data_IF_784991739359
#
_entry.id   IF_784991739359
#
_cell.length_a   1.000
_cell.length_b   1.000
_cell.length_c   1.000
_cell.angle_alpha   90.00
_cell.angle_beta   90.00
_cell.angle_gamma   90.00
#
_symmetry.space_group_name_H-M   'P 1'
#
loop_
_entity.id
_entity.type
_entity.pdbx_description
1 polymer ?
#
# COMPACT_ATOMS: atom_id res chain seq x y z
N UNK A 1 28.37 -57.76 -30.72
CA UNK A 1 28.38 -56.04 -31.74
C UNK A 1 27.26 -55.58 -30.97
N UNK A 2 27.50 -54.92 -29.99
CA UNK A 2 25.79 -54.06 -29.68
C UNK A 2 26.73 -52.94 -28.98
N UNK A 3 25.52 -51.92 -29.68
CA UNK A 3 25.69 -50.60 -30.13
C UNK A 3 24.59 -49.77 -29.10
N UNK A 4 25.44 -49.49 -27.93
CA UNK A 4 24.56 -48.56 -27.06
C UNK A 4 24.78 -47.33 -27.87
N UNK A 5 23.94 -46.84 -27.83
CA UNK A 5 23.45 -45.48 -28.80
C UNK A 5 23.23 -44.54 -27.46
N UNK A 6 23.88 -43.87 -27.05
CA UNK A 6 23.81 -42.64 -25.76
C UNK A 6 23.00 -41.70 -26.49
N UNK A 7 21.70 -41.19 -25.92
CA UNK A 7 20.60 -40.72 -25.82
C UNK A 7 21.38 -39.12 -24.90
N UNK A 8 21.75 -38.19 -25.72
CA UNK A 8 22.46 -37.38 -25.19
C UNK A 8 21.22 -36.03 -25.13
N UNK A 9 20.69 -36.25 -23.74
CA UNK A 9 19.32 -35.74 -23.25
C UNK A 9 19.99 -34.11 -23.39
N UNK A 10 19.93 -33.44 -24.48
CA UNK A 10 19.63 -31.92 -24.58
C UNK A 10 18.92 -31.33 -23.67
N UNK A 11 20.23 -30.79 -22.43
CA UNK A 11 19.54 -30.01 -21.40
C UNK A 11 19.30 -28.56 -21.98
N UNK A 12 18.03 -28.45 -22.08
CA UNK A 12 17.31 -26.89 -22.09
C UNK A 12 17.27 -26.28 -21.32
N UNK A 13 18.64 -25.52 -21.29
CA UNK A 13 18.61 -24.30 -20.28
C UNK A 13 17.59 -23.46 -20.57
N UNK A 14 17.23 -23.14 -19.18
CA UNK A 14 16.14 -22.20 -18.96
C UNK A 14 16.51 -21.47 -18.85
N UNK A 15 16.39 -20.50 -20.16
CA UNK A 15 16.17 -18.78 -20.16
C UNK A 15 15.81 -18.45 -18.51
N UNK A 16 16.71 -17.66 -17.57
CA UNK A 16 16.50 -16.60 -16.71
C UNK A 16 15.07 -15.77 -17.22
N UNK A 17 14.38 -15.56 -16.36
CA UNK A 17 13.20 -14.49 -16.81
C UNK A 17 13.71 -13.21 -16.64
N UNK A 18 13.76 -12.16 -17.42
CA UNK A 18 14.09 -11.04 -17.58
C UNK A 18 12.95 -10.08 -17.37
N UNK A 19 13.53 -8.93 -17.39
CA UNK A 19 12.23 -7.75 -17.17
C UNK A 19 12.22 -6.40 -18.07
N UNK A 20 10.95 -6.05 -18.66
CA UNK A 20 11.44 -4.96 -19.32
C UNK A 20 10.43 -3.53 -18.56
N UNK A 21 10.96 -2.46 -17.74
CA UNK A 21 9.97 -1.62 -16.84
C UNK A 21 10.12 -0.43 -17.75
N UNK A 22 8.92 0.37 -17.63
CA UNK A 22 8.79 1.44 -18.01
C UNK A 22 8.14 2.71 -16.81
N UNK A 23 9.11 3.57 -17.28
CA UNK A 23 8.84 4.81 -15.83
C UNK A 23 8.69 5.81 -16.41
N UNK A 24 8.11 6.88 -15.53
CA UNK A 24 8.39 8.47 -16.37
C UNK A 24 9.84 8.74 -15.56
N UNK A 25 9.49 10.37 -15.70
CA UNK A 25 10.94 11.51 -15.91
C UNK A 25 10.96 11.63 -13.72
N UNK A 26 10.51 10.96 -13.32
CA UNK A 26 10.72 10.95 -11.68
C UNK A 26 11.00 9.69 -11.39
N UNK A 27 11.12 8.57 -12.40
CA UNK A 27 11.44 7.00 -12.33
C UNK A 27 10.30 6.25 -11.22
N UNK A 28 9.66 6.52 -11.40
CA UNK A 28 8.21 5.92 -10.76
C UNK A 28 8.02 5.23 -11.96
N UNK A 29 8.36 3.44 -11.72
CA UNK A 29 8.22 2.38 -12.50
C UNK A 29 6.33 2.15 -13.06
N UNK A 30 5.76 2.32 -13.60
CA UNK A 30 4.26 2.62 -14.13
C UNK A 30 3.99 1.09 -14.42
N UNK A 31 4.67 0.29 -15.83
CA UNK A 31 4.76 -0.86 -15.61
C UNK A 31 6.02 -1.58 -15.57
N UNK A 32 5.69 -2.87 -15.39
CA UNK A 32 6.41 -3.92 -15.60
C UNK A 32 6.33 -5.39 -16.24
N UNK A 33 6.79 -5.38 -17.57
CA UNK A 33 7.00 -6.96 -18.03
C UNK A 33 7.79 -7.79 -17.63
N UNK A 34 7.38 -9.07 -17.43
CA UNK A 34 8.56 -10.24 -16.98
C UNK A 34 7.78 -10.91 -18.07
N UNK A 35 9.48 -11.31 -18.47
CA UNK A 35 9.46 -12.70 -19.66
C UNK A 35 10.48 -13.11 -19.92
N UNK A 36 10.83 -13.74 -21.09
CA UNK A 36 12.33 -14.19 -22.23
C UNK A 36 12.39 -12.91 -22.83
N UNK A 37 13.72 -12.84 -23.29
CA UNK A 37 14.22 -11.45 -23.66
C UNK A 37 14.00 -11.28 -25.15
N UNK A 38 13.28 -12.23 -25.66
CA UNK A 38 12.57 -11.95 -26.88
C UNK A 38 11.58 -11.27 -26.64
N UNK A 39 10.60 -11.88 -25.66
CA UNK A 39 9.08 -11.45 -25.15
C UNK A 39 9.61 -9.65 -24.56
N UNK A 40 10.43 -9.58 -23.99
CA UNK A 40 10.90 -8.59 -23.47
C UNK A 40 11.28 -7.48 -24.73
N UNK A 41 11.71 -7.98 -25.74
CA UNK A 41 12.29 -7.20 -26.54
C UNK A 41 10.80 -6.73 -27.49
N UNK A 42 9.91 -7.13 -28.02
CA UNK A 42 8.88 -7.27 -28.04
C UNK A 42 7.68 -6.09 -27.73
N UNK A 43 7.99 -5.48 -26.48
CA UNK A 43 7.25 -4.81 -25.52
C UNK A 43 7.29 -3.48 -26.19
N UNK A 44 6.59 -2.63 -26.71
CA UNK A 44 6.00 -1.23 -26.93
C UNK A 44 6.23 -0.11 -26.17
N UNK A 45 7.16 0.65 -26.03
CA UNK A 45 7.05 1.84 -24.97
C UNK A 45 6.17 2.76 -25.47
N UNK A 46 5.11 2.82 -23.89
CA UNK A 46 4.04 3.44 -24.09
C UNK A 46 4.78 5.07 -24.18
N UNK A 47 4.10 5.59 -25.47
CA UNK A 47 4.15 6.93 -24.74
C UNK A 47 3.86 8.31 -23.78
N UNK A 48 5.18 8.72 -23.38
CA UNK A 48 5.44 9.42 -22.28
C UNK A 48 6.31 8.93 -21.32
N UNK A 49 6.41 7.37 -21.71
CA UNK A 49 7.30 6.78 -20.38
C UNK A 49 8.63 6.36 -21.17
N UNK A 50 10.12 5.99 -20.59
CA UNK A 50 10.67 5.48 -20.50
C UNK A 50 11.19 4.46 -20.10
N UNK A 51 12.17 3.66 -21.10
CA UNK A 51 12.22 2.02 -21.53
C UNK A 51 13.50 1.85 -20.66
N UNK A 52 13.43 1.01 -19.51
CA UNK A 52 14.94 -0.05 -19.06
C UNK A 52 14.45 -1.69 -19.43
N UNK A 53 15.39 -2.19 -19.89
CA UNK A 53 15.57 -3.57 -19.86
C UNK A 53 16.75 -3.96 -18.45
N UNK A 54 15.88 -4.71 -17.88
CA UNK A 54 16.39 -5.76 -16.54
C UNK A 54 16.46 -7.11 -16.97
N UNK A 55 17.77 -7.56 -16.99
CA UNK A 55 18.63 -8.81 -16.24
C UNK A 55 17.91 -9.97 -15.75
N UNK A 56 16.86 -9.35 -14.84
CA UNK A 56 16.01 -10.15 -13.81
C UNK A 56 14.85 -9.58 -13.72
N UNK A 57 14.05 -10.28 -13.08
CA UNK A 57 12.45 -10.03 -12.87
C UNK A 57 12.48 -8.34 -11.84
N UNK A 58 11.69 -7.77 -12.05
CA UNK A 58 11.49 -6.51 -11.23
C UNK A 58 9.29 -6.43 -11.03
N UNK A 59 9.88 -6.23 -9.58
CA UNK A 59 8.06 -5.78 -8.72
C UNK A 59 8.35 -4.58 -8.88
N UNK A 60 7.46 -3.53 -9.93
CA UNK A 60 7.05 -2.41 -10.07
C UNK A 60 6.50 -1.66 -8.97
N UNK A 61 6.04 -2.10 -8.01
CA UNK A 61 5.54 -1.21 -6.88
C UNK A 61 6.25 -0.90 -5.99
N UNK A 62 7.90 -2.12 -5.47
CA UNK A 62 8.32 -2.27 -4.71
C UNK A 62 9.94 -1.70 -5.12
N UNK A 63 9.83 -1.00 -6.54
CA UNK A 63 11.26 -0.49 -6.89
C UNK A 63 10.50 0.83 -7.85
N UNK A 64 11.72 1.16 -7.69
CA UNK A 64 11.84 2.88 -8.95
C UNK A 64 13.09 2.80 -9.52
N UNK A 65 13.32 3.64 -10.26
CA UNK A 65 14.30 3.78 -11.20
C UNK A 65 15.44 5.24 -11.12
N UNK A 66 16.29 5.27 -10.58
CA UNK A 66 17.54 6.41 -10.28
C UNK A 66 18.65 5.62 -11.43
N UNK A 67 19.08 7.09 -12.35
CA UNK A 67 20.03 7.01 -13.19
C UNK A 67 20.22 5.78 -13.70
N UNK A 68 19.11 5.57 -14.47
CA UNK A 68 19.19 4.25 -15.67
C UNK A 68 19.26 2.68 -14.40
N UNK A 69 19.30 2.85 -13.43
CA UNK A 69 19.50 1.79 -12.80
C UNK A 69 17.89 1.41 -11.89
N UNK A 70 17.35 0.09 -11.88
CA UNK A 70 16.28 -0.13 -10.96
C UNK A 70 16.97 -0.33 -9.44
N UNK A 71 16.06 0.32 -8.42
CA UNK A 71 16.36 0.31 -7.01
C UNK A 71 15.31 -0.32 -6.44
N UNK A 72 15.82 -1.18 -5.42
CA UNK A 72 14.37 -1.39 -4.45
C UNK A 72 14.13 -0.02 -3.38
N UNK A 73 12.82 0.16 -3.11
CA UNK A 73 12.15 0.83 -2.04
C UNK A 73 12.35 0.73 -0.80
N UNK A 74 12.94 -0.83 -0.50
CA UNK A 74 13.03 -1.04 0.88
C UNK A 74 11.35 -1.12 1.59
N UNK A 75 11.34 -1.67 2.69
CA UNK A 75 9.66 -1.35 3.50
C UNK A 75 9.73 -0.35 4.06
N UNK A 76 8.18 0.40 3.70
CA UNK A 76 7.67 1.42 4.42
C UNK A 76 7.86 1.43 6.07
N UNK A 77 8.56 2.61 6.28
CA UNK A 77 8.95 2.46 8.02
C UNK A 77 7.30 2.77 8.40
N UNK A 78 6.40 2.93 7.98
CA UNK A 78 5.10 2.84 8.60
C UNK A 78 3.91 3.11 7.88
N UNK A 79 2.75 2.74 8.22
CA UNK A 79 1.65 2.87 7.80
C UNK A 79 0.97 3.67 7.31
N UNK A 80 1.60 5.24 7.82
CA UNK A 80 1.03 6.29 6.95
C UNK A 80 2.43 6.64 5.86
N UNK A 81 3.48 6.18 5.40
CA UNK A 81 4.08 6.66 4.62
C UNK A 81 3.77 6.26 3.61
N UNK A 82 4.06 7.04 2.33
CA UNK A 82 4.43 7.05 0.74
C UNK A 82 5.61 7.30 0.23
N UNK A 83 6.15 6.71 -0.69
CA UNK A 83 7.29 6.79 -1.18
C UNK A 83 7.28 8.29 -2.28
N UNK A 84 7.90 9.02 -2.20
CA UNK A 84 8.17 10.29 -2.64
C UNK A 84 9.22 10.19 -3.81
N UNK A 85 8.80 9.98 -5.00
CA UNK A 85 9.89 9.69 -5.81
C UNK A 85 10.76 10.77 -6.48
N UNK A 86 10.20 11.92 -6.27
CA UNK A 86 11.16 13.40 -6.37
C UNK A 86 12.44 13.20 -5.27
N UNK A 87 12.24 12.49 -4.00
CA UNK A 87 12.87 12.95 -3.21
C UNK A 87 13.64 11.40 -2.94
N UNK A 88 13.09 10.37 -3.89
CA UNK A 88 13.65 8.57 -3.47
C UNK A 88 13.63 8.62 -1.77
N UNK A 89 12.64 8.96 -1.47
CA UNK A 89 12.63 8.42 -0.19
C UNK A 89 11.35 8.40 0.16
N UNK A 90 10.44 7.35 1.93
CA UNK A 90 9.65 7.58 2.11
C UNK A 90 9.53 8.57 3.10
N UNK A 91 8.03 9.37 2.77
CA UNK A 91 7.71 10.22 3.49
C UNK A 91 6.27 9.81 4.08
N UNK A 92 5.77 10.61 5.08
CA UNK A 92 4.98 11.04 5.79
C UNK A 92 3.41 11.39 4.66
N UNK A 93 2.55 10.33 4.66
CA UNK A 93 1.33 10.84 3.83
C UNK A 93 0.04 11.37 4.93
N UNK A 94 -0.13 12.55 5.08
CA UNK A 94 -0.88 13.13 5.76
C UNK A 94 -2.72 13.11 5.46
N UNK A 95 -2.66 12.75 4.01
CA UNK A 95 -3.93 12.43 3.32
C UNK A 95 -4.12 10.80 4.02
N UNK A 96 -3.26 10.06 3.96
CA UNK A 96 -3.37 8.28 3.94
C UNK A 96 -3.75 8.69 5.90
N UNK A 97 -2.85 9.37 6.42
CA UNK A 97 -2.94 9.35 7.66
C UNK A 97 -4.37 9.73 8.35
N UNK A 98 -4.94 10.82 7.59
CA UNK A 98 -6.04 11.64 7.79
C UNK A 98 -7.95 10.45 7.75
N UNK A 99 -7.01 9.46 6.37
CA UNK A 99 -8.30 8.37 5.95
C UNK A 99 -8.37 7.14 7.06
N UNK A 100 -7.07 6.61 7.53
CA UNK A 100 -6.93 6.16 8.37
C UNK A 100 -7.80 6.38 9.98
N UNK A 101 -7.30 7.87 10.31
CA UNK A 101 -8.01 8.49 11.41
C UNK A 101 -9.38 7.96 11.18
N UNK A 102 -10.09 8.78 10.42
CA UNK A 102 -11.70 8.47 9.63
C UNK A 102 -12.21 6.68 10.06
N UNK A 103 -11.26 5.87 9.64
CA UNK A 103 -11.58 4.41 9.36
C UNK A 103 -11.60 4.14 11.04
N UNK A 104 -10.94 4.28 11.86
CA UNK A 104 -11.18 3.63 13.09
C UNK A 104 -11.92 4.59 13.61
N UNK A 105 -12.56 6.34 13.42
CA UNK A 105 -13.49 6.91 14.41
C UNK A 105 -14.98 6.38 13.75
N UNK A 106 -15.23 5.86 12.27
CA UNK A 106 -16.33 5.47 12.00
C UNK A 106 -16.57 3.89 12.58
N UNK A 107 -15.45 3.22 12.78
CA UNK A 107 -15.99 1.95 13.56
C UNK A 107 -16.19 2.25 15.21
N UNK A 108 -15.56 3.18 15.26
CA UNK A 108 -15.77 3.50 17.15
C UNK A 108 -17.27 3.94 17.04
N UNK A 109 -17.99 4.44 15.81
CA UNK A 109 -18.89 5.15 15.95
C UNK A 109 -20.04 3.89 15.94
N UNK A 110 -19.72 3.09 14.77
CA UNK A 110 -20.49 2.17 14.83
C UNK A 110 -20.35 0.85 15.23
N UNK A 111 -19.51 0.64 16.85
CA UNK A 111 -19.75 0.13 17.76
C UNK A 111 -20.46 0.21 18.73
N UNK A 112 -20.57 1.70 18.89
CA UNK A 112 -21.62 2.22 19.78
C UNK A 112 -22.76 2.87 19.40
N UNK A 113 -23.53 2.60 18.28
CA UNK A 113 -24.81 3.13 17.40
C UNK A 113 -26.06 2.11 18.49
N UNK A 114 -25.47 1.69 18.76
CA UNK A 114 -26.39 1.08 19.69
C UNK A 114 -27.10 1.79 21.41
N UNK A 115 -26.21 2.85 21.33
CA UNK A 115 -26.58 3.77 22.30
C UNK A 115 -27.22 5.02 21.81
N UNK A 116 -27.80 4.92 20.51
CA UNK A 116 -28.20 5.97 20.16
C UNK A 116 -29.40 6.08 19.90
N UNK A 117 -30.39 4.52 20.38
CA UNK A 117 -31.73 4.31 19.89
C UNK A 117 -32.50 4.85 21.54
N UNK A 118 -33.95 4.52 21.23
CA UNK A 118 -34.71 4.82 22.33
C UNK A 118 -34.95 4.33 23.46
N UNK A 119 -34.64 3.44 23.18
CA UNK A 119 -34.61 1.79 23.93
C UNK A 119 -33.02 2.34 25.08
N UNK A 120 -32.22 2.92 24.25
CA UNK A 120 -30.96 3.30 25.44
C UNK A 120 -30.73 3.88 26.37
N UNK A 121 -31.77 4.72 26.86
CA UNK A 121 -31.47 5.73 28.00
C UNK A 121 -32.55 4.86 28.64
N UNK A 122 -33.60 3.96 28.59
CA UNK A 122 -34.22 3.07 29.42
C UNK A 122 -33.12 1.79 30.31
N UNK A 123 -32.45 1.45 29.29
CA UNK A 123 -31.26 0.23 29.74
C UNK A 123 -29.75 1.21 30.55
N UNK A 124 -29.69 2.24 29.87
CA UNK A 124 -28.18 2.67 30.23
C UNK A 124 -28.92 3.79 31.98
N UNK A 125 -30.01 4.43 31.98
CA UNK A 125 -30.26 5.56 32.91
C UNK A 125 -29.83 6.82 32.32
N UNK A 126 -30.57 7.43 32.51
CA UNK A 126 -30.33 9.05 31.93
C UNK A 126 -28.66 9.68 32.00
N UNK A 127 -27.62 9.39 33.23
CA UNK A 127 -26.39 9.32 33.35
C UNK A 127 -25.44 8.99 32.48
N UNK A 128 -25.45 7.65 32.42
CA UNK A 128 -24.79 6.76 31.54
C UNK A 128 -25.26 7.25 30.24
N UNK A 129 -26.23 7.35 29.59
CA UNK A 129 -26.69 7.54 28.77
C UNK A 129 -25.95 8.80 27.60
N UNK A 130 -25.73 9.92 28.82
CA UNK A 130 -25.40 11.74 28.73
C UNK A 130 -24.08 11.20 28.25
N UNK A 131 -23.62 10.21 29.41
CA UNK A 131 -21.67 9.83 29.08
C UNK A 131 -21.70 9.37 27.86
N UNK A 132 -22.30 8.34 27.07
CA UNK A 132 -21.85 7.52 25.63
C UNK A 132 -22.38 8.79 24.65
N UNK A 133 -23.37 9.65 24.88
CA UNK A 133 -23.40 11.03 23.36
C UNK A 133 -22.86 11.75 23.87
N UNK A 134 -21.89 11.86 25.02
CA UNK A 134 -21.26 13.21 25.05
C UNK A 134 -19.50 12.05 24.71
N UNK A 135 -18.98 10.88 24.37
CA UNK A 135 -18.41 10.50 24.24
C UNK A 135 -18.15 10.18 22.46
N UNK A 136 -19.53 9.56 21.57
CA UNK A 136 -19.71 9.75 20.17
C UNK A 136 -19.74 11.10 19.82
N UNK A 137 -20.25 11.78 20.51
CA UNK A 137 -19.41 13.70 19.71
C UNK A 137 -18.28 13.88 20.39
N UNK A 138 -17.34 13.64 21.11
CA UNK A 138 -16.07 13.56 21.32
C UNK A 138 -15.69 12.94 19.85
N UNK A 139 -15.82 11.25 19.28
CA UNK A 139 -15.16 10.76 18.22
C UNK A 139 -15.10 11.47 16.79
N UNK A 140 -17.03 12.26 16.88
CA UNK A 140 -17.14 13.20 15.56
C UNK A 140 -15.79 14.56 15.22
N UNK A 141 -15.81 14.60 16.97
CA UNK A 141 -14.90 15.82 16.94
C UNK A 141 -13.23 15.64 16.84
N UNK A 142 -13.38 14.45 16.80
CA UNK A 142 -11.74 14.02 16.32
C UNK A 142 -10.56 14.51 15.06
N UNK A 143 -11.14 14.46 13.90
CA UNK A 143 -10.91 15.29 12.80
C UNK A 143 -10.09 16.66 13.15
N UNK A 144 -10.99 17.36 14.06
CA UNK A 144 -10.87 19.01 14.20
C UNK A 144 -9.17 18.91 15.15
N UNK A 145 -9.02 18.06 15.46
CA UNK A 145 -7.77 17.79 16.64
C UNK A 145 -6.11 18.36 15.65
N UNK A 146 -6.22 18.05 14.12
CA UNK A 146 -5.18 19.10 13.22
C UNK A 146 -3.91 18.23 13.23
N UNK A 147 -3.99 17.31 13.63
CA UNK A 147 -2.60 16.40 13.86
C UNK A 147 -2.93 14.77 13.64
N UNK A 148 -2.76 14.38 12.59
CA UNK A 148 -3.43 12.95 12.20
C UNK A 148 -2.64 11.86 12.59
N UNK A 149 -0.89 12.56 13.37
CA UNK A 149 -0.43 11.35 13.84
C UNK A 149 -0.31 11.07 15.58
N UNK A 150 -0.86 12.39 15.74
CA UNK A 150 -0.82 12.46 17.28
C UNK A 150 -2.00 12.55 17.88
N UNK A 151 -3.30 11.61 17.80
CA UNK A 151 -4.61 11.74 17.74
C UNK A 151 -5.01 11.32 19.22
N UNK A 152 -5.53 11.76 20.08
CA UNK A 152 -6.03 11.49 21.58
C UNK A 152 -7.29 10.98 21.33
N UNK A 153 -7.35 9.88 21.26
CA UNK A 153 -8.66 8.91 21.23
C UNK A 153 -9.45 9.21 22.32
N UNK A 154 -11.27 9.89 22.46
CA UNK A 154 -11.88 9.45 23.76
C UNK A 154 -11.70 8.36 24.36
N UNK A 155 -12.27 8.25 25.71
CA UNK A 155 -12.24 7.00 26.60
C UNK A 155 -13.41 6.54 26.11
N UNK A 156 -14.31 5.45 25.58
CA UNK A 156 -15.77 4.94 25.92
C UNK A 156 -16.06 4.83 27.43
N UNK A 157 -17.46 5.00 27.70
CA UNK A 157 -17.81 4.84 28.91
C UNK A 157 -17.75 3.32 29.41
N UNK A 158 -17.69 2.85 30.38
CA UNK A 158 -17.78 1.76 31.13
C UNK A 158 -19.50 1.58 31.32
N UNK A 159 -19.21 0.20 30.92
CA UNK A 159 -20.90 -0.71 30.76
C UNK A 159 -21.35 -0.77 32.19
#
# INVERSE_FOLDING_TARGET
>A
MSNTKSDAMSETSMEQPQSVVFYDDQGCIRFAFVGTSAQCEDQPTPEGLLRLDCNRPIVAFSSYVRDGVVIDKGDAPGPMMRFDYGQKSWVQDEALAWWMVRQVRDEKLRSSDWTDTMSAIDRLGVGRFSAWQQYRQALRDVPLQGDPYGVVWPQAPKH
#
